data_IF_841097025096
#
_entry.id   IF_841097025096
#
_cell.length_a   1.000
_cell.length_b   1.000
_cell.length_c   1.000
_cell.angle_alpha   90.00
_cell.angle_beta   90.00
_cell.angle_gamma   90.00
#
_symmetry.space_group_name_H-M   'P 1'
#
loop_
_entity.id
_entity.type
_entity.pdbx_description
1 polymer ?
#
# COMPACT_ATOMS: atom_id res chain seq x y z
N UNK A 1 3.21 -3.71 -9.80
CA UNK A 1 2.83 -1.68 -9.55
C UNK A 1 3.57 -1.51 -8.28
N UNK A 2 4.17 -0.23 -8.33
CA UNK A 2 4.65 0.44 -7.02
C UNK A 2 3.61 1.73 -6.71
N UNK A 3 3.26 2.08 -5.02
CA UNK A 3 3.47 3.36 -4.58
C UNK A 3 3.90 3.86 -3.55
N UNK A 4 3.77 5.01 -3.45
CA UNK A 4 4.57 5.51 -2.68
C UNK A 4 3.10 5.93 -1.19
N UNK A 5 3.86 5.89 -0.33
CA UNK A 5 3.17 5.93 1.21
C UNK A 5 3.29 7.80 1.11
N UNK A 6 2.34 8.38 1.38
CA UNK A 6 2.00 10.03 1.70
C UNK A 6 2.89 10.24 2.77
N UNK A 7 2.66 9.59 3.96
CA UNK A 7 2.93 9.93 4.99
C UNK A 7 4.26 10.07 5.37
N UNK A 8 5.08 8.57 4.50
CA UNK A 8 6.57 8.35 4.96
C UNK A 8 7.33 8.61 3.93
N UNK A 9 6.80 9.07 2.58
CA UNK A 9 7.71 8.97 1.82
C UNK A 9 7.85 7.60 0.83
N UNK A 10 8.05 6.72 1.47
CA UNK A 10 8.39 5.34 0.90
C UNK A 10 8.16 4.92 -0.24
N UNK A 11 8.17 4.50 -0.76
CA UNK A 11 7.77 3.37 -2.57
C UNK A 11 7.76 2.17 -2.01
N UNK A 12 6.50 1.09 -2.28
CA UNK A 12 6.61 -0.14 -1.90
C UNK A 12 5.62 -0.90 -3.09
N UNK A 13 6.31 -2.13 -3.09
CA UNK A 13 5.49 -2.83 -4.14
C UNK A 13 4.45 -3.66 -3.53
N UNK A 14 3.54 -2.99 -4.57
CA UNK A 14 2.33 -3.13 -4.12
C UNK A 14 1.69 -4.66 -4.87
N UNK A 15 1.33 -5.69 -3.70
CA UNK A 15 1.02 -6.99 -4.32
C UNK A 15 -0.49 -6.83 -4.65
N UNK A 16 -0.96 -6.55 -3.92
CA UNK A 16 -2.99 -6.45 -4.12
C UNK A 16 -3.56 -4.91 -3.70
N UNK A 17 -4.77 -4.58 -4.20
CA UNK A 17 -6.16 -3.72 -4.24
C UNK A 17 -7.00 -4.42 -3.94
N UNK A 18 -7.72 -4.15 -3.05
CA UNK A 18 -8.87 -5.20 -2.35
C UNK A 18 -9.89 -3.90 -1.48
N UNK A 19 -11.23 -4.58 -1.58
CA UNK A 19 -11.74 -3.76 -1.19
C UNK A 19 -12.08 -4.72 0.47
N UNK A 20 -12.29 -3.82 1.40
CA UNK A 20 -12.59 -4.79 2.43
C UNK A 20 -13.92 -5.07 2.62
N UNK A 21 -14.41 -5.78 3.98
CA UNK A 21 -15.71 -5.97 4.14
C UNK A 21 -16.85 -4.62 4.90
N UNK A 22 -16.08 -3.36 4.63
CA UNK A 22 -16.82 -2.30 5.19
C UNK A 22 -16.88 -1.63 3.68
N UNK A 23 -16.17 -1.82 3.08
CA UNK A 23 -16.25 -1.27 1.56
C UNK A 23 -15.61 -0.28 1.17
N UNK A 24 -13.90 -0.10 1.89
CA UNK A 24 -13.05 0.70 1.90
C UNK A 24 -12.01 0.09 1.24
N UNK A 25 -11.28 0.39 0.24
CA UNK A 25 -10.47 0.33 -0.42
C UNK A 25 -9.12 0.06 0.13
N UNK A 26 -8.20 -1.20 0.15
CA UNK A 26 -7.28 -1.46 0.90
C UNK A 26 -5.94 -1.76 -0.06
N UNK A 27 -4.77 -1.44 0.52
CA UNK A 27 -3.60 -1.92 -0.44
C UNK A 27 -2.42 -3.07 0.62
N UNK A 28 -2.22 -4.08 -0.06
CA UNK A 28 -1.68 -4.90 -0.03
C UNK A 28 -0.10 -4.63 0.11
N UNK A 29 0.72 -4.82 0.83
CA UNK A 29 2.01 -4.89 0.30
C UNK A 29 2.94 -5.35 1.48
N UNK A 30 4.06 -5.80 1.00
CA UNK A 30 5.25 -5.83 2.27
C UNK A 30 6.11 -4.73 2.59
N UNK A 31 5.64 -4.96 3.94
CA UNK A 31 7.19 -3.77 4.93
C UNK A 31 8.28 -4.50 4.99
N UNK A 32 9.10 -3.98 4.23
CA UNK A 32 10.98 -4.80 4.30
C UNK A 32 11.67 -4.33 5.65
N UNK A 33 11.36 -2.99 6.18
CA UNK A 33 11.90 -2.68 7.35
C UNK A 33 11.35 -3.37 8.79
N UNK A 34 10.11 -3.80 8.62
CA UNK A 34 9.41 -4.13 9.74
C UNK A 34 9.06 -5.51 9.28
N UNK A 35 9.77 -6.39 8.35
CA UNK A 35 9.75 -7.96 7.62
C UNK A 35 8.05 -8.70 7.91
N UNK A 36 7.58 -7.82 7.34
CA UNK A 36 5.76 -8.03 7.66
C UNK A 36 5.13 -7.73 6.68
N UNK A 37 3.85 -8.52 5.91
CA UNK A 37 2.78 -7.88 5.57
C UNK A 37 2.38 -6.90 6.11
N UNK A 38 1.82 -5.52 5.56
CA UNK A 38 0.85 -4.75 5.84
C UNK A 38 -0.34 -4.37 5.08
N UNK A 39 -1.90 -3.83 5.50
CA UNK A 39 -2.28 -3.57 4.68
C UNK A 39 -2.86 -2.08 5.22
N UNK A 40 -3.45 -0.93 4.38
CA UNK A 40 -3.47 0.17 4.63
C UNK A 40 -4.74 0.87 3.80
N UNK A 41 -5.58 2.26 3.91
CA UNK A 41 -6.00 2.38 3.14
C UNK A 41 -5.17 2.91 1.87
N UNK A 42 -6.38 3.00 0.70
CA UNK A 42 -5.48 3.64 -0.73
C UNK A 42 -5.42 4.86 -0.50
N UNK A 43 -6.04 6.10 0.15
CA UNK A 43 -6.05 7.09 0.59
C UNK A 43 -4.17 7.51 0.58
N UNK A 44 -3.93 6.70 1.40
CA UNK A 44 -2.44 6.97 1.89
C UNK A 44 -1.48 6.91 0.99
N UNK A 45 -1.63 6.28 -0.63
CA UNK A 45 -0.74 6.01 -1.38
C UNK A 45 -0.87 6.52 -2.64
N UNK A 46 -0.16 6.88 -3.58
CA UNK A 46 0.01 7.39 -4.52
C UNK A 46 0.48 6.24 -5.57
N UNK A 47 0.20 6.60 -6.80
CA UNK A 47 1.00 5.64 -7.94
C UNK A 47 1.85 5.55 -8.13
N UNK A 48 3.29 5.19 -8.90
CA UNK A 48 4.66 5.92 -8.86
C UNK A 48 5.16 5.28 -9.96
N UNK A 49 4.83 6.48 -10.98
CA UNK A 49 5.65 6.16 -12.42
C UNK A 49 6.85 5.46 -12.55
N UNK A 50 6.79 4.51 -13.52
CA UNK A 50 8.71 3.88 -13.49
C UNK A 50 9.14 4.44 -14.55
#
# INVERSE_FOLDING_TARGET
MRMKNVASGKIYAIAQIFRNDKGYFRVLYFDPEAGSWKTESIHFFVPVED
#
